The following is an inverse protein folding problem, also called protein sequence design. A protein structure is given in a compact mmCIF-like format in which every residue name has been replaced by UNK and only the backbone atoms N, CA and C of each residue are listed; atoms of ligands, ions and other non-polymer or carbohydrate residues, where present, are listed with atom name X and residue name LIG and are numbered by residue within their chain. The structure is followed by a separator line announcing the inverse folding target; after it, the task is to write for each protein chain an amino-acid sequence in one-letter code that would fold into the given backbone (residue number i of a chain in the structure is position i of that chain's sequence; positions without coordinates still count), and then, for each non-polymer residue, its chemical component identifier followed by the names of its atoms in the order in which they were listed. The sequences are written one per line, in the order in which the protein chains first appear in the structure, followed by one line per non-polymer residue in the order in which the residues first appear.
data_IF_673777561966
#
_entry.id   IF_673777561966
#
_cell.length_a   1.000
_cell.length_b   1.000
_cell.length_c   1.000
_cell.angle_alpha   90.00
_cell.angle_beta   90.00
_cell.angle_gamma   90.00
#
_symmetry.space_group_name_H-M   'P 1'
#
loop_
_entity.id
_entity.type
_entity.pdbx_description
1 polymer ?
#
# COMPACT_ATOMS: atom_id res chain seq x y z
N UNK A 1 -12.38 13.62 13.31
CA UNK A 1 -12.72 12.45 12.63
C UNK A 1 -14.40 12.05 12.81
N UNK A 2 -15.84 12.48 11.78
CA UNK A 2 -16.60 12.30 12.18
C UNK A 2 -17.42 11.50 11.18
N UNK A 3 -18.31 10.41 11.46
CA UNK A 3 -18.82 9.24 10.68
C UNK A 3 -20.19 9.42 10.42
N UNK A 4 -20.58 9.65 9.28
CA UNK A 4 -22.24 9.44 9.52
C UNK A 4 -22.82 8.64 8.71
N UNK A 5 -23.47 7.81 8.90
CA UNK A 5 -24.49 6.86 7.85
C UNK A 5 -25.98 6.77 7.81
N UNK A 6 -26.02 6.77 6.89
CA UNK A 6 -28.04 6.63 6.43
C UNK A 6 -28.24 5.66 7.17
N UNK A 7 -29.46 5.97 7.31
CA UNK A 7 -30.34 4.22 8.07
C UNK A 7 -31.36 4.27 7.01
N UNK A 8 -31.60 2.92 6.29
CA UNK A 8 -32.72 2.80 5.36
C UNK A 8 -32.42 3.18 3.98
N UNK A 9 -31.35 3.42 3.48
CA UNK A 9 -30.97 4.65 2.64
C UNK A 9 -31.55 4.27 1.51
N UNK A 10 -31.87 3.13 0.92
CA UNK A 10 -32.54 3.25 -0.63
C UNK A 10 -34.07 2.90 -0.10
N UNK A 11 -34.37 2.60 0.85
CA UNK A 11 -36.25 2.67 0.87
C UNK A 11 -36.41 4.29 1.38
N UNK A 12 -35.26 5.16 1.26
CA UNK A 12 -35.75 7.05 1.48
C UNK A 12 -35.57 7.18 0.24
N UNK A 13 -35.57 6.51 -1.10
CA UNK A 13 -35.43 7.20 -1.97
C UNK A 13 -36.27 6.50 -3.21
N UNK A 14 -37.58 7.75 -3.31
CA UNK A 14 -38.57 7.52 -4.27
C UNK A 14 -38.21 7.22 -5.65
N UNK A 15 -38.66 5.70 -6.16
CA UNK A 15 -38.53 5.50 -8.28
C UNK A 15 -39.72 6.51 -8.44
N UNK A 16 -39.12 6.96 -9.99
CA UNK A 16 -39.95 7.36 -10.32
C UNK A 16 -41.25 6.44 -11.14
N UNK A 17 -42.13 6.86 -10.81
CA UNK A 17 -43.36 5.98 -11.39
C UNK A 17 -43.41 5.14 -12.79
N UNK A 18 -42.84 6.22 -13.41
CA UNK A 18 -42.64 5.68 -15.02
C UNK A 18 -41.90 3.86 -15.06
N UNK A 19 -40.94 4.06 -13.85
CA UNK A 19 -39.94 2.82 -14.21
C UNK A 19 -40.31 1.84 -12.80
N UNK A 20 -41.34 1.52 -12.32
CA UNK A 20 -42.01 1.11 -10.83
C UNK A 20 -42.72 -0.20 -12.03
N UNK A 21 -43.15 -0.29 -12.43
CA UNK A 21 -43.80 -1.82 -12.96
C UNK A 21 -42.60 -2.69 -13.68
N UNK A 22 -41.32 -2.14 -13.73
CA UNK A 22 -40.27 -3.00 -13.52
C UNK A 22 -39.21 -3.41 -12.93
N UNK A 23 -40.24 -3.31 -11.11
CA UNK A 23 -39.54 -3.71 -10.49
C UNK A 23 -40.76 -4.21 -9.77
N UNK A 24 -41.73 -5.38 -9.88
CA UNK A 24 -42.55 -5.98 -9.28
C UNK A 24 -42.22 -7.29 -9.12
N UNK A 25 -43.02 -7.66 -7.85
CA UNK A 25 -42.50 -8.57 -6.56
C UNK A 25 -43.50 -9.45 -6.42
N UNK A 26 -43.81 -10.81 -6.55
CA UNK A 26 -44.39 -11.90 -6.04
C UNK A 26 -44.79 -12.15 -3.95
N UNK A 27 -45.72 -11.24 -3.32
CA UNK A 27 -45.46 -11.79 -1.90
C UNK A 27 -45.32 -13.30 -1.40
N UNK A 28 -45.27 -13.70 -0.47
CA UNK A 28 -45.60 -14.81 0.27
C UNK A 28 -46.93 -15.19 0.17
N UNK A 29 -48.34 -14.20 0.75
CA UNK A 29 -49.47 -13.81 0.32
C UNK A 29 -49.60 -14.69 -1.35
N UNK A 30 -49.27 -14.04 -1.99
CA UNK A 30 -49.60 -14.69 -3.30
C UNK A 30 -49.93 -13.23 -4.23
N UNK A 31 -49.79 -12.51 -3.73
CA UNK A 31 -50.12 -11.26 -4.11
C UNK A 31 -49.01 -10.13 -4.77
N UNK A 32 -48.76 -9.46 -5.63
CA UNK A 32 -48.02 -8.79 -6.49
C UNK A 32 -48.11 -7.16 -6.31
N UNK A 33 -46.58 -7.04 -5.82
CA UNK A 33 -46.41 -5.67 -5.38
C UNK A 33 -45.20 -5.24 -6.57
N UNK A 34 -45.11 -3.91 -5.92
CA UNK A 34 -44.32 -3.11 -6.90
C UNK A 34 -43.12 -2.29 -5.99
N UNK A 35 -42.40 -2.06 -6.13
CA UNK A 35 -41.23 -1.22 -5.43
C UNK A 35 -41.96 0.29 -5.80
N UNK A 36 -41.73 1.34 -4.76
CA UNK A 36 -41.85 2.42 -4.50
C UNK A 36 -40.50 3.58 -4.41
N UNK A 37 -39.62 2.83 -4.36
CA UNK A 37 -38.41 3.27 -3.60
C UNK A 37 -37.00 2.63 -4.43
N UNK A 38 -35.85 3.12 -4.21
CA UNK A 38 -34.76 2.47 -4.77
C UNK A 38 -34.54 0.96 -4.71
N UNK A 39 -34.60 -0.24 -5.57
CA UNK A 39 -34.40 -1.62 -5.43
C UNK A 39 -32.84 -2.31 -4.88
N UNK A 40 -32.93 -2.36 -3.47
CA UNK A 40 -31.84 -3.23 -3.11
C UNK A 40 -31.58 -3.84 -3.75
N UNK A 41 -30.08 -4.69 -4.26
CA UNK A 41 -29.52 -5.39 -5.43
C UNK A 41 -29.60 -4.79 -6.99
N UNK A 42 -30.49 -4.03 -7.10
CA UNK A 42 -30.28 -3.59 -8.93
C UNK A 42 -29.01 -3.26 -8.77
N UNK A 43 -28.19 -3.14 -9.70
CA UNK A 43 -26.53 -2.16 -10.00
C UNK A 43 -26.79 -0.91 -9.83
N UNK A 44 -27.48 -0.25 -10.35
CA UNK A 44 -27.52 1.13 -11.15
C UNK A 44 -28.26 2.22 -9.99
N UNK A 45 -29.16 1.39 -8.75
CA UNK A 45 -29.57 1.65 -7.54
C UNK A 45 -28.24 2.16 -6.75
N UNK A 46 -27.08 1.46 -6.58
CA UNK A 46 -25.76 2.09 -6.11
C UNK A 46 -25.23 3.50 -6.26
N UNK A 47 -25.07 3.24 -7.88
CA UNK A 47 -24.83 4.76 -8.66
C UNK A 47 -25.96 5.91 -8.48
N UNK A 48 -26.72 5.31 -8.47
CA UNK A 48 -27.90 6.89 -8.21
C UNK A 48 -28.03 6.85 -6.54
N UNK A 49 -27.62 6.36 -5.30
CA UNK A 49 -27.62 6.35 -4.23
C UNK A 49 -25.82 7.26 -3.77
N UNK A 50 -24.70 7.23 -4.67
CA UNK A 50 -23.62 7.84 -4.89
C UNK A 50 -23.69 8.78 -4.85
N UNK A 51 -24.71 9.20 -6.42
CA UNK A 51 -24.61 10.31 -6.97
C UNK A 51 -25.60 11.14 -5.81
N UNK A 52 -26.33 11.41 -4.82
CA UNK A 52 -27.05 11.65 -4.32
C UNK A 52 -26.14 12.13 -3.01
N UNK A 53 -25.25 11.11 -2.33
CA UNK A 53 -24.52 11.33 -1.45
C UNK A 53 -23.52 12.63 -1.96
N UNK A 54 -23.10 12.38 -2.97
CA UNK A 54 -21.88 13.15 -3.94
C UNK A 54 -22.51 14.79 -3.56
N UNK A 55 -23.74 14.83 -4.34
CA UNK A 55 -24.57 15.70 -4.22
C UNK A 55 -24.32 16.57 -3.02
N UNK A 56 -24.66 15.75 -1.80
CA UNK A 56 -24.87 16.35 -0.18
C UNK A 56 -23.93 17.46 -0.36
N UNK A 57 -22.96 16.14 -0.01
CA UNK A 57 -21.18 16.26 0.35
C UNK A 57 -20.52 17.50 -0.14
N UNK A 58 -20.90 17.92 -1.53
CA UNK A 58 -20.05 18.72 -2.35
C UNK A 58 -20.23 20.35 -1.63
N UNK A 59 -19.41 20.36 -0.40
CA UNK A 59 -18.73 21.80 0.12
C UNK A 59 -17.93 22.41 -0.23
N UNK A 60 -17.12 23.73 -0.51
CA UNK A 60 -16.32 24.12 -0.58
C UNK A 60 -15.50 24.06 0.77
N UNK A 61 -14.37 23.53 0.85
CA UNK A 61 -13.63 23.21 2.07
C UNK A 61 -11.87 23.00 1.60
N UNK A 62 -11.24 23.60 2.36
CA UNK A 62 -9.89 23.73 1.78
C UNK A 62 -8.68 22.66 3.04
N UNK A 63 -9.08 22.46 3.79
CA UNK A 63 -8.70 21.70 4.95
C UNK A 63 -9.27 20.33 5.31
N UNK A 64 -10.71 20.41 5.13
CA UNK A 64 -11.19 19.14 5.27
C UNK A 64 -11.55 18.02 4.45
N UNK A 65 -11.18 17.18 4.51
CA UNK A 65 -10.99 15.62 3.65
C UNK A 65 -12.66 15.03 4.08
N UNK A 66 -13.68 15.41 3.09
CA UNK A 66 -15.04 14.47 2.76
C UNK A 66 -14.13 13.00 1.75
N UNK A 67 -14.75 11.99 2.33
CA UNK A 67 -14.95 10.65 2.06
C UNK A 67 -16.46 10.64 2.02
N UNK A 68 -17.09 9.81 0.86
CA UNK A 68 -18.37 9.27 0.83
C UNK A 68 -18.17 8.45 0.13
N UNK A 69 -18.93 6.95 0.61
CA UNK A 69 -19.33 5.47 0.11
C UNK A 69 -20.54 5.35 0.22
N UNK A 70 -21.51 5.79 -0.89
CA UNK A 70 -22.68 5.35 -0.63
C UNK A 70 -23.58 5.86 0.13
N UNK A 71 -23.92 5.32 1.19
CA UNK A 71 -24.34 5.47 2.26
C UNK A 71 -23.80 6.39 3.99
N UNK A 72 -22.54 5.97 3.52
CA UNK A 72 -21.41 6.16 4.77
C UNK A 72 -20.38 7.38 4.07
N UNK A 73 -20.41 8.47 5.17
CA UNK A 73 -20.07 9.92 4.51
C UNK A 73 -18.73 10.23 6.35
N UNK A 74 -17.71 10.41 5.91
CA UNK A 74 -16.31 10.37 6.72
C UNK A 74 -16.14 11.41 6.48
N UNK A 75 -16.03 12.50 7.64
CA UNK A 75 -15.09 13.88 7.37
C UNK A 75 -14.56 14.08 8.78
N UNK A 76 -13.21 14.60 8.50
CA UNK A 76 -11.97 14.19 8.74
C UNK A 76 -11.14 16.24 8.82
N UNK A 77 -10.26 16.42 9.29
CA UNK A 77 -9.52 17.32 9.72
C UNK A 77 -8.36 17.40 10.17
N UNK A 78 -7.30 18.08 9.91
CA UNK A 78 -6.56 18.60 11.05
C UNK A 78 -6.95 18.98 12.06
N UNK A 79 -5.95 19.29 12.86
CA UNK A 79 -5.94 20.18 14.26
C UNK A 79 -5.31 21.90 13.55
N UNK A 80 -6.10 22.33 14.52
CA UNK A 80 -6.56 23.77 13.85
C UNK A 80 -7.14 23.93 12.81
N UNK A 81 -7.90 23.35 12.13
CA UNK A 81 -8.79 23.53 11.03
C UNK A 81 -10.44 23.18 11.33
N UNK A 82 -10.48 23.06 13.04
CA UNK A 82 -11.93 22.84 13.96
C UNK A 82 -13.10 23.62 13.01
N UNK A 83 -12.78 25.13 13.10
CA UNK A 83 -14.05 26.20 12.66
C UNK A 83 -14.63 25.35 11.27
N UNK A 84 -13.44 25.00 10.43
CA UNK A 84 -13.78 24.73 8.71
C UNK A 84 -14.73 23.29 9.06
N UNK A 85 -14.01 22.36 10.02
CA UNK A 85 -14.78 21.25 9.91
C UNK A 85 -16.20 21.14 10.80
N UNK A 86 -16.39 22.08 11.30
CA UNK A 86 -17.85 21.91 11.96
C UNK A 86 -18.62 22.93 11.16
N UNK A 87 -18.11 24.07 10.14
CA UNK A 87 -18.92 24.50 9.01
C UNK A 87 -19.04 22.91 8.05
N UNK A 88 -18.20 22.41 7.81
CA UNK A 88 -18.47 21.24 7.02
C UNK A 88 -19.61 20.62 7.17
N UNK A 89 -19.65 19.61 8.43
CA UNK A 89 -20.34 18.86 9.50
C UNK A 89 -22.13 19.39 8.99
N UNK A 90 -22.42 20.99 9.61
CA UNK A 90 -23.22 21.47 10.07
C UNK A 90 -23.97 21.37 8.47
N UNK A 91 -23.12 21.77 7.36
CA UNK A 91 -23.74 21.66 6.26
C UNK A 91 -24.54 20.73 5.53
N UNK A 92 -23.46 19.62 6.33
CA UNK A 92 -23.65 18.32 5.54
C UNK A 92 -24.79 17.99 6.08
N UNK A 93 -25.21 18.18 7.32
CA UNK A 93 -26.10 17.29 8.47
C UNK A 93 -27.27 18.59 7.75
N UNK A 94 -27.20 19.63 7.85
CA UNK A 94 -28.52 20.50 7.07
C UNK A 94 -29.17 20.11 5.93
N UNK A 95 -28.08 19.70 5.04
CA UNK A 95 -28.49 19.22 3.80
C UNK A 95 -28.98 17.85 3.41
N UNK A 96 -28.27 17.04 4.40
CA UNK A 96 -29.57 15.78 4.77
C UNK A 96 -30.67 16.02 5.30
N UNK A 97 -30.82 17.00 6.25
CA UNK A 97 -31.93 17.31 6.71
C UNK A 97 -32.89 17.93 5.97
N UNK A 98 -32.92 18.34 4.78
CA UNK A 98 -33.32 19.13 3.29
C UNK A 98 -33.67 18.13 2.29
N UNK A 99 -33.39 16.86 2.06
CA UNK A 99 -33.81 15.84 1.88
C UNK A 99 -34.07 14.94 2.64
N UNK A 100 -34.69 14.87 3.84
CA UNK A 100 -35.29 14.21 4.81
C UNK A 100 -34.92 12.62 4.67
N UNK A 101 -33.62 12.85 4.56
CA UNK A 101 -32.61 11.41 4.63
C UNK A 101 -32.57 11.52 6.13
N UNK A 102 -32.72 9.91 7.11
CA UNK A 102 -32.42 9.50 8.14
C UNK A 102 -30.50 8.93 8.51
N UNK A 103 -30.47 9.20 9.39
CA UNK A 103 -28.54 9.12 9.79
C UNK A 103 -28.82 7.91 10.81
N UNK A 104 -27.91 7.40 11.83
CA UNK A 104 -27.43 7.19 12.56
C UNK A 104 -25.48 7.44 12.70
N UNK A 105 -25.40 8.50 13.69
CA UNK A 105 -26.23 9.09 14.65
C UNK A 105 -27.14 10.07 14.05
N UNK A 106 -28.43 9.94 14.84
CA UNK A 106 -29.61 10.72 14.64
C UNK A 106 -29.00 12.63 13.96
N UNK A 107 -29.54 12.86 12.69
CA UNK A 107 -29.01 13.98 12.25
C UNK A 107 -29.90 15.16 12.96
N UNK A 108 -30.70 14.97 13.47
CA UNK A 108 -31.35 16.19 13.92
C UNK A 108 -30.94 16.29 15.80
N UNK A 109 -30.35 15.51 16.06
CA UNK A 109 -29.83 15.71 17.50
C UNK A 109 -28.18 15.94 16.73
N UNK A 110 -27.59 15.81 15.87
CA UNK A 110 -26.58 15.94 15.85
C UNK A 110 -26.10 17.75 15.47
N UNK A 111 -27.41 17.71 15.42
CA UNK A 111 -27.84 19.30 14.50
C UNK A 111 -27.91 20.59 15.86
N UNK A 112 -28.51 19.70 17.15
CA UNK A 112 -28.66 20.36 18.26
C UNK A 112 -27.33 20.07 19.17
N UNK A 113 -26.55 19.30 19.28
CA UNK A 113 -25.48 19.27 19.62
C UNK A 113 -24.23 20.22 19.43
N UNK A 114 -24.03 20.80 20.47
CA UNK A 114 -23.13 21.86 20.95
C UNK A 114 -21.59 21.83 20.09
N UNK A 115 -21.48 22.91 19.23
CA UNK A 115 -19.68 22.63 18.59
C UNK A 115 -18.95 21.68 19.27
N UNK A 116 -18.31 21.89 20.95
CA UNK A 116 -17.29 21.35 21.16
C UNK A 116 -17.53 19.87 21.71
N UNK A 117 -18.87 19.47 21.65
CA UNK A 117 -19.44 18.52 21.75
C UNK A 117 -18.97 17.39 20.71
N UNK A 118 -19.53 18.10 19.27
CA UNK A 118 -19.33 17.46 17.76
C UNK A 118 -18.11 17.42 17.75
N UNK A 119 -17.12 18.30 18.41
CA UNK A 119 -15.18 17.69 18.45
C UNK A 119 -14.93 16.91 19.11
N UNK A 120 -15.53 16.97 20.50
CA UNK A 120 -14.97 15.73 21.27
C UNK A 120 -15.45 14.97 20.53
N UNK A 121 -16.73 13.85 19.84
CA UNK A 121 -17.27 12.86 18.99
C UNK A 121 -16.64 12.81 18.21
N UNK A 122 -15.38 14.17 17.22
CA UNK A 122 -14.74 13.88 16.58
C UNK A 122 -13.24 13.40 16.38
N UNK A 123 -12.99 13.22 17.95
CA UNK A 123 -11.92 12.92 18.50
C UNK A 123 -11.77 11.30 19.35
N UNK A 124 -12.85 10.88 19.24
CA UNK A 124 -13.51 9.02 19.25
C UNK A 124 -12.67 8.21 18.43
N UNK A 125 -13.22 6.88 18.80
CA UNK A 125 -12.98 5.81 17.79
C UNK A 125 -13.80 5.89 16.78
N UNK A 126 -13.37 5.35 15.67
CA UNK A 126 -14.54 5.43 15.26
C UNK A 126 -14.52 4.51 13.84
N UNK A 127 -14.89 3.67 12.96
CA UNK A 127 -15.03 2.47 12.62
C UNK A 127 -15.18 3.01 10.56
N UNK A 128 -14.88 2.87 9.56
CA UNK A 128 -15.48 3.24 8.52
C UNK A 128 -14.55 2.15 7.65
N UNK A 129 -15.50 1.63 6.64
CA UNK A 129 -14.85 0.77 5.51
C UNK A 129 -14.43 -0.41 6.40
N UNK A 130 -14.21 -1.21 7.54
CA UNK A 130 -13.46 -2.44 7.90
C UNK A 130 -12.14 -1.91 8.74
N UNK A 131 -11.84 -0.55 8.98
CA UNK A 131 -10.55 0.07 9.63
C UNK A 131 -11.57 0.84 10.84
N UNK A 132 -10.98 0.79 12.39
CA UNK A 132 -11.40 1.75 13.21
C UNK A 132 -9.88 2.23 13.80
N UNK A 133 -10.71 3.96 13.70
CA UNK A 133 -9.17 5.06 13.64
C UNK A 133 -9.55 5.59 14.81
N UNK A 134 -8.56 5.78 15.61
CA UNK A 134 -8.31 6.57 16.99
C UNK A 134 -7.58 7.78 16.64
N UNK A 135 -8.09 9.05 17.70
CA UNK A 135 -6.96 9.89 17.84
C UNK A 135 -6.13 9.66 19.06
N UNK A 136 -5.00 9.94 18.51
CA UNK A 136 -4.18 10.08 20.27
C UNK A 136 -3.52 11.38 20.21
N UNK A 137 -4.01 11.97 21.45
CA UNK A 137 -3.80 13.37 21.42
C UNK A 137 -2.59 13.63 22.24
N UNK A 138 -1.97 13.04 22.99
CA UNK A 138 -0.91 12.82 23.24
C UNK A 138 0.74 13.37 22.23
N UNK A 139 0.31 12.51 20.99
CA UNK A 139 0.85 12.58 19.29
C UNK A 139 0.14 13.51 18.78
N UNK A 140 -1.07 14.07 18.88
CA UNK A 140 -1.81 14.73 17.46
C UNK A 140 -2.02 14.64 16.50
N UNK A 141 -2.29 12.87 16.13
CA UNK A 141 -2.29 12.15 15.22
C UNK A 141 -3.46 11.06 15.41
N UNK A 142 -4.03 10.93 14.11
CA UNK A 142 -5.28 9.17 13.97
C UNK A 142 -3.94 8.20 13.45
N UNK A 143 -4.63 7.26 14.28
CA UNK A 143 -3.63 5.85 14.18
C UNK A 143 -5.03 4.97 13.90
N UNK A 144 -4.83 3.78 12.97
CA UNK A 144 -5.82 2.95 12.51
C UNK A 144 -5.26 1.66 12.50
N UNK A 145 -6.30 0.92 12.64
CA UNK A 145 -6.17 -0.97 13.18
C UNK A 145 -6.94 -1.75 12.17
N UNK A 146 -6.93 -3.09 12.27
CA UNK A 146 -8.10 -3.55 11.95
C UNK A 146 -9.50 -3.74 12.54
N UNK A 147 -10.78 -3.48 12.07
CA UNK A 147 -12.54 -3.35 12.57
C UNK A 147 -12.18 -4.94 13.48
N UNK A 148 -12.07 -5.32 14.86
CA UNK A 148 -12.59 -6.37 15.26
C UNK A 148 -13.21 -7.20 14.36
N UNK A 149 -14.46 -7.10 13.72
CA UNK A 149 -15.33 -8.08 12.56
C UNK A 149 -13.92 -8.37 11.83
N UNK A 150 -13.39 -8.01 11.08
CA UNK A 150 -11.52 -8.63 10.39
C UNK A 150 -10.95 -9.29 10.94
N UNK A 151 -10.67 -9.01 12.28
CA UNK A 151 -9.94 -9.70 13.28
C UNK A 151 -10.65 -11.10 13.38
N UNK A 152 -11.69 -11.18 14.13
CA UNK A 152 -11.96 -12.05 14.17
C UNK A 152 -12.55 -13.50 12.96
N UNK A 153 -12.60 -12.69 11.54
CA UNK A 153 -12.56 -13.22 10.34
C UNK A 153 -11.06 -14.17 10.48
N UNK A 154 -9.89 -13.60 10.68
CA UNK A 154 -8.60 -13.99 10.75
C UNK A 154 -8.78 -14.69 11.45
N UNK A 155 -9.19 -15.01 12.78
CA UNK A 155 -8.92 -15.67 13.48
C UNK A 155 -9.49 -17.34 13.21
N UNK A 156 -11.30 -16.67 12.86
CA UNK A 156 -11.81 -18.00 12.24
C UNK A 156 -10.98 -18.77 11.29
N UNK A 157 -10.65 -17.98 10.06
CA UNK A 157 -9.84 -18.76 9.19
C UNK A 157 -8.58 -19.38 9.10
N UNK A 158 -7.60 -19.18 10.34
CA UNK A 158 -6.68 -19.40 10.58
C UNK A 158 -7.09 -21.05 11.57
N UNK A 159 -8.32 -21.09 12.14
CA UNK A 159 -8.60 -22.16 12.96
C UNK A 159 -9.25 -23.54 11.51
N UNK A 160 -8.79 -23.12 10.63
CA UNK A 160 -9.28 -24.46 9.83
C UNK A 160 -7.57 -25.17 9.04
N UNK A 161 -7.18 -24.42 9.60
CA UNK A 161 -5.27 -24.47 9.02
C UNK A 161 -5.08 -26.25 9.71
N UNK A 162 -4.59 -26.72 8.96
CA UNK A 162 -3.92 -26.83 7.19
C UNK A 162 -5.01 -26.88 6.42
N UNK A 163 -6.38 -27.23 6.79
CA UNK A 163 -7.36 -28.12 5.69
C UNK A 163 -8.53 -26.90 5.05
N UNK A 164 -7.73 -26.47 3.81
CA UNK A 164 -8.32 -25.65 3.33
C UNK A 164 -8.89 -26.20 2.10
N UNK A 165 -10.30 -25.12 1.40
CA UNK A 165 -10.55 -25.96 0.18
C UNK A 165 -9.77 -24.58 -0.46
N UNK A 166 -9.95 -24.74 -1.87
CA UNK A 166 -8.65 -23.85 -2.86
C UNK A 166 -9.22 -22.67 -2.96
N UNK A 167 -10.71 -22.12 -2.89
CA UNK A 167 -11.81 -20.86 -2.45
C UNK A 167 -11.12 -20.36 -1.01
N UNK A 168 -11.31 -21.44 0.19
CA UNK A 168 -11.17 -20.75 1.29
C UNK A 168 -9.83 -20.42 1.57
N UNK A 169 -8.84 -21.01 1.20
CA UNK A 169 -6.92 -20.69 1.17
C UNK A 169 -7.43 -19.19 0.41
N UNK A 170 -7.53 -18.79 -1.01
CA UNK A 170 -7.69 -17.86 -1.52
C UNK A 170 -8.29 -16.38 -1.17
N UNK A 171 -9.89 -16.67 -0.74
CA UNK A 171 -10.25 -15.76 0.21
C UNK A 171 -9.58 -15.51 2.12
N UNK A 172 -8.24 -16.46 2.39
CA UNK A 172 -8.08 -16.39 3.54
C UNK A 172 -7.03 -15.20 3.33
N UNK A 173 -5.96 -15.81 2.27
CA UNK A 173 -4.82 -14.79 1.53
C UNK A 173 -5.30 -13.39 1.48
N UNK A 174 -6.86 -13.34 0.84
CA UNK A 174 -7.06 -11.75 0.56
C UNK A 174 -7.78 -10.69 1.92
N UNK A 175 -8.23 -11.91 2.88
CA UNK A 175 -8.57 -11.25 3.95
C UNK A 175 -7.23 -10.82 4.46
N UNK A 176 -6.03 -11.47 4.34
CA UNK A 176 -4.54 -11.19 4.88
C UNK A 176 -4.33 -9.57 4.58
N UNK A 177 -4.21 -9.75 2.97
CA UNK A 177 -3.99 -8.73 2.01
C UNK A 177 -4.60 -7.17 2.71
N UNK A 178 -6.04 -7.38 2.99
CA UNK A 178 -6.50 -6.33 3.34
C UNK A 178 -6.19 -6.28 4.61
N UNK A 179 -5.97 -6.69 5.72
CA UNK A 179 -5.85 -6.55 7.18
C UNK A 179 -4.02 -6.11 7.39
N UNK A 180 -3.34 -6.58 6.54
CA UNK A 180 -2.44 -6.04 6.23
C UNK A 180 -1.92 -4.70 5.88
N UNK A 181 -3.05 -4.41 4.67
CA UNK A 181 -2.90 -2.68 4.11
C UNK A 181 -3.13 -1.72 5.45
N UNK A 182 -4.13 -2.23 6.20
CA UNK A 182 -4.75 -1.41 7.19
C UNK A 182 -4.05 -1.13 8.16
N UNK A 183 -2.57 -2.01 8.52
CA UNK A 183 -2.01 -1.43 9.57
C UNK A 183 -0.25 -1.51 9.04
N UNK A 184 -0.13 -1.26 7.89
CA UNK A 184 1.06 -0.91 6.99
C UNK A 184 1.74 -1.62 7.31
N UNK A 185 1.64 -3.35 7.25
CA UNK A 185 2.74 -4.67 7.18
C UNK A 185 3.06 -4.37 5.65
N UNK A 186 4.12 -4.76 5.68
CA UNK A 186 5.01 -4.56 4.60
C UNK A 186 4.37 -5.58 3.88
N UNK A 187 4.14 -5.25 2.54
CA UNK A 187 3.48 -6.50 1.07
C UNK A 187 4.48 -7.52 0.72
N UNK A 188 5.54 -6.93 0.94
CA UNK A 188 6.76 -7.40 0.20
C UNK A 188 7.21 -8.79 0.76
N UNK A 189 6.86 -8.66 2.20
CA UNK A 189 7.07 -9.75 3.69
C UNK A 189 6.01 -10.99 2.78
N UNK A 190 5.14 -10.74 2.69
CA UNK A 190 3.76 -11.97 2.18
C UNK A 190 3.77 -12.15 0.53
N UNK A 191 5.46 -12.05 -0.29
CA UNK A 191 5.35 -12.83 -1.30
C UNK A 191 5.50 -14.22 -1.47
N UNK A 192 6.00 -15.06 -0.42
CA UNK A 192 5.71 -16.32 -0.53
C UNK A 192 4.18 -16.81 -0.38
N UNK A 193 3.17 -16.57 0.36
CA UNK A 193 1.97 -16.61 0.45
C UNK A 193 1.57 -16.59 -0.72
N UNK A 194 1.84 -14.80 -1.83
CA UNK A 194 1.00 -14.58 -2.70
C UNK A 194 1.26 -15.40 -3.98
N UNK A 195 2.49 -15.95 -3.41
CA UNK A 195 3.57 -17.22 -4.95
C UNK A 195 2.23 -18.85 -4.27
N UNK A 196 2.41 -18.69 -3.42
CA UNK A 196 1.17 -20.13 -3.24
C UNK A 196 -0.22 -19.78 -3.69
N UNK A 197 -0.66 -18.45 -3.74
CA UNK A 197 -1.75 -17.69 -3.93
C UNK A 197 -2.02 -18.17 -5.22
N UNK A 198 -0.98 -17.59 -6.14
CA UNK A 198 -1.19 -17.84 -7.47
C UNK A 198 -1.01 -19.58 -8.12
N UNK A 199 -0.03 -20.12 -7.66
CA UNK A 199 -0.07 -21.46 -7.75
C UNK A 199 -1.72 -21.98 -7.61
N UNK A 200 -2.70 -21.64 -6.58
CA UNK A 200 -3.99 -22.23 -6.63
C UNK A 200 -4.70 -21.48 -7.28
N UNK A 201 -4.51 -20.57 -8.04
CA UNK A 201 -5.29 -19.77 -9.00
C UNK A 201 -5.07 -20.43 -10.66
N UNK A 202 -3.76 -20.64 -10.59
CA UNK A 202 -3.20 -21.67 -11.75
C UNK A 202 -3.72 -22.94 -12.01
N UNK A 203 -3.99 -24.02 -11.04
CA UNK A 203 -4.36 -25.14 -10.89
C UNK A 203 -5.84 -25.10 -11.19
N UNK A 204 -6.92 -23.90 -10.09
CA UNK A 204 -7.95 -23.92 -10.58
C UNK A 204 -8.19 -23.51 -12.08
N UNK A 205 -7.54 -22.37 -12.47
CA UNK A 205 -8.25 -21.56 -13.64
C UNK A 205 -7.50 -22.41 -14.89
N UNK A 206 -6.52 -22.87 -15.05
CA UNK A 206 -5.73 -23.29 -16.35
C UNK A 206 -5.97 -24.65 -16.08
N UNK A 207 -5.97 -25.09 -15.34
CA UNK A 207 -5.78 -26.83 -15.66
C UNK A 207 -7.51 -27.61 -14.64
N UNK A 208 -8.63 -26.76 -15.28
CA UNK A 208 -9.65 -27.20 -14.94
C UNK A 208 -10.25 -27.79 -13.81
N UNK A 209 -9.43 -26.90 -12.44
CA UNK A 209 -9.78 -27.59 -11.40
C UNK A 209 -11.00 -27.02 -10.02
N UNK A 210 -11.14 -27.76 -9.57
CA UNK A 210 -12.95 -26.80 -8.55
C UNK A 210 -12.27 -25.66 -7.93
N UNK A 211 -12.78 -24.92 -7.57
CA UNK A 211 -12.48 -23.86 -6.24
C UNK A 211 -12.86 -23.92 -4.75
N UNK A 212 -14.33 -25.28 -4.93
CA UNK A 212 -14.46 -25.82 -3.69
C UNK A 212 -14.16 -27.17 -3.43
N UNK A 213 -12.89 -27.79 -4.46
CA UNK A 213 -12.53 -28.58 -4.04
C UNK A 213 -11.24 -28.51 -2.34
N UNK A 214 -11.05 -29.70 -1.83
CA UNK A 214 -9.73 -29.45 -1.04
C UNK A 214 -8.65 -29.16 -1.57
N UNK A 215 -8.06 -28.37 -1.22
CA UNK A 215 -6.48 -27.85 -1.33
C UNK A 215 -5.77 -28.99 -1.12
N UNK A 216 -4.90 -30.02 -1.89
CA UNK A 216 -4.29 -31.19 -1.59
C UNK A 216 -3.29 -30.74 -0.81
N UNK A 217 -1.98 -29.96 -0.91
CA UNK A 217 -0.92 -29.56 -0.08
C UNK A 217 -0.78 -28.00 -0.22
N UNK A 218 -0.15 -27.64 1.31
CA UNK A 218 0.21 -27.12 2.00
C UNK A 218 1.57 -26.75 2.20
N UNK A 219 2.22 -26.42 1.80
CA UNK A 219 3.81 -26.71 2.00
C UNK A 219 4.45 -25.87 3.51
N UNK A 220 5.13 -26.68 4.21
CA UNK A 220 5.22 -26.43 5.99
C UNK A 220 5.50 -24.99 6.07
N UNK A 221 6.18 -24.32 5.02
CA UNK A 221 6.97 -22.82 4.81
C UNK A 221 5.60 -21.63 4.94
N UNK A 222 4.82 -22.15 3.71
CA UNK A 222 3.37 -21.26 3.35
C UNK A 222 2.65 -21.43 4.61
N UNK A 223 2.55 -22.16 5.81
CA UNK A 223 1.94 -22.51 6.96
C UNK A 223 2.44 -21.81 8.16
N UNK A 224 3.57 -22.09 7.97
CA UNK A 224 4.36 -20.89 9.02
C UNK A 224 4.43 -19.31 8.85
N UNK A 225 4.23 -19.09 7.17
CA UNK A 225 4.30 -17.72 6.93
C UNK A 225 2.86 -17.38 7.49
N UNK A 226 1.94 -18.04 6.60
CA UNK A 226 0.15 -17.92 7.59
C UNK A 226 0.44 -17.67 8.84
N UNK A 227 0.79 -18.10 9.97
CA UNK A 227 0.66 -18.45 11.30
C UNK A 227 0.99 -17.20 11.56
N UNK A 228 2.55 -17.01 11.40
CA UNK A 228 3.11 -15.55 11.24
C UNK A 228 2.16 -14.40 11.46
N UNK A 229 2.36 -14.12 9.97
CA UNK A 229 1.62 -13.28 9.58
C UNK A 229 0.20 -12.87 10.23
N UNK A 230 -0.45 -14.00 10.52
CA UNK A 230 -1.70 -13.63 10.98
C UNK A 230 -1.70 -13.77 12.43
N UNK A 231 -1.03 -14.12 13.15
CA UNK A 231 -0.41 -14.06 15.11
C UNK A 231 -0.60 -12.39 14.88
N UNK A 232 0.31 -11.63 14.34
CA UNK A 232 0.88 -10.03 13.81
C UNK A 232 -0.27 -9.42 13.65
N UNK A 233 -1.09 -9.79 12.76
CA UNK A 233 -2.70 -9.00 12.96
C UNK A 233 -3.87 -9.09 13.72
N UNK A 234 -3.48 -10.43 14.24
CA UNK A 234 -5.03 -10.97 14.84
C UNK A 234 -4.23 -9.91 16.52
N UNK A 235 -3.55 -9.70 16.97
CA UNK A 235 -2.45 -8.91 17.96
C UNK A 235 -3.43 -7.48 17.97
N UNK A 236 -3.74 -7.10 16.27
CA UNK A 236 -4.50 -5.90 16.08
C UNK A 236 -4.00 -4.22 17.26
N UNK A 237 -2.60 -4.29 16.79
CA UNK A 237 -2.23 -3.15 17.65
C UNK A 237 -2.62 -1.73 16.71
N UNK A 238 -3.07 -0.68 16.98
CA UNK A 238 -2.82 0.40 16.22
C UNK A 238 -2.03 0.76 15.56
N UNK A 239 -1.56 1.20 14.69
CA UNK A 239 -0.45 1.73 13.47
C UNK A 239 -0.97 2.89 13.25
N UNK A 240 0.37 3.85 12.82
CA UNK A 240 0.52 5.38 12.48
C UNK A 240 -0.11 5.08 10.55
N UNK A 241 -1.18 6.09 10.37
CA UNK A 241 -1.67 6.27 9.13
C UNK A 241 -0.15 6.41 8.14
N UNK A 242 -0.01 6.01 7.03
CA UNK A 242 1.51 6.13 6.39
C UNK A 242 1.14 7.58 6.26
N UNK A 243 2.62 8.33 6.16
CA UNK A 243 2.24 9.64 5.69
C UNK A 243 2.50 9.72 3.83
N UNK A 244 1.72 10.65 3.25
CA UNK A 244 1.70 10.71 1.72
C UNK A 244 2.83 11.04 1.41
N UNK A 245 3.61 10.06 0.26
CA UNK A 245 5.12 10.35 -0.36
C UNK A 245 4.79 11.60 -1.20
N UNK A 246 5.99 12.75 -0.91
CA UNK A 246 6.22 13.61 -1.86
C UNK A 246 7.21 13.00 -2.41
N UNK A 247 7.14 13.12 -4.10
CA UNK A 247 8.45 12.94 -5.45
C UNK A 247 8.46 13.91 -5.78
N UNK A 248 9.50 14.70 -6.66
CA UNK A 248 10.29 15.50 -6.92
C UNK A 248 11.03 15.02 -8.30
N UNK A 249 11.19 15.80 -8.97
CA UNK A 249 12.28 15.21 -10.29
C UNK A 249 13.64 16.31 -10.03
N UNK A 250 13.49 16.95 -8.70
CA UNK A 250 14.62 18.17 -8.32
C UNK A 250 15.56 17.40 -7.53
N UNK A 251 17.56 16.89 -8.23
CA UNK A 251 18.57 16.47 -7.29
C UNK A 251 18.39 16.68 -5.80
N UNK A 252 17.97 18.19 -5.13
CA UNK A 252 18.32 18.38 -4.21
C UNK A 252 17.09 18.27 -3.13
N UNK A 253 16.00 17.68 -3.50
CA UNK A 253 14.85 17.13 -2.56
C UNK A 253 15.42 16.13 -1.88
N UNK A 254 16.26 15.45 -2.24
CA UNK A 254 16.93 14.06 -2.24
C UNK A 254 18.30 14.55 -1.08
N UNK A 255 18.91 13.82 -0.25
CA UNK A 255 20.06 13.96 0.64
C UNK A 255 21.11 12.72 -0.16
N UNK A 256 20.65 11.46 -1.18
CA UNK A 256 21.71 10.89 -1.79
C UNK A 256 21.02 10.85 -3.27
N UNK A 257 21.49 10.83 -4.19
CA UNK A 257 21.17 9.98 -5.87
C UNK A 257 22.47 9.11 -5.93
N UNK A 258 21.56 7.81 -5.71
CA UNK A 258 22.52 6.52 -6.55
C UNK A 258 22.16 5.79 -7.58
N UNK A 259 23.33 5.69 -8.56
CA UNK A 259 23.03 5.38 -10.06
C UNK A 259 23.76 3.92 -9.24
N UNK A 260 22.76 2.55 -10.04
CA UNK A 260 23.46 1.02 -9.85
C UNK A 260 22.94 0.82 -10.81
N UNK A 261 23.77 -0.44 -11.25
CA UNK A 261 24.08 -1.29 -12.35
C UNK A 261 24.67 -2.49 -12.39
N UNK A 262 24.29 -3.81 -12.46
CA UNK A 262 24.70 -5.28 -12.35
C UNK A 262 24.54 -5.98 -13.75
N UNK A 263 25.51 -6.60 -13.66
CA UNK A 263 26.01 -7.83 -14.76
C UNK A 263 26.40 -8.96 -14.46
N UNK A 264 26.87 -10.18 -15.29
CA UNK A 264 27.25 -11.07 -14.92
C UNK A 264 28.51 -11.68 -14.10
N UNK A 265 29.17 -10.55 -13.82
CA UNK A 265 30.47 -10.44 -13.20
C UNK A 265 30.26 -9.69 -11.88
N UNK A 266 29.44 -8.86 -11.55
CA UNK A 266 29.29 -8.29 -10.48
C UNK A 266 28.22 -7.34 -10.62
N UNK A 267 28.07 -5.84 -10.02
CA UNK A 267 27.34 -4.88 -9.84
C UNK A 267 28.57 -3.74 -9.41
N UNK A 268 27.74 -2.09 -9.83
CA UNK A 268 28.66 -0.81 -9.68
C UNK A 268 27.21 0.06 -9.29
N UNK A 269 27.96 0.91 -8.19
CA UNK A 269 27.43 2.09 -8.01
C UNK A 269 27.63 3.23 -8.19
N UNK A 270 27.61 4.36 -8.21
CA UNK A 270 27.85 5.70 -8.61
C UNK A 270 26.79 6.65 -6.81
N UNK A 271 27.72 6.75 -6.06
CA UNK A 271 26.35 7.50 -5.16
C UNK A 271 26.92 8.91 -4.67
N UNK A 272 25.97 9.90 -5.13
CA UNK A 272 26.24 11.33 -5.28
C UNK A 272 25.27 12.02 -3.75
N UNK A 273 25.67 12.33 -2.49
CA UNK A 273 25.52 13.24 -1.48
C UNK A 273 25.68 14.61 -2.34
N UNK A 274 23.96 14.81 -2.20
CA UNK A 274 23.54 16.41 -2.95
C UNK A 274 23.99 17.62 -2.39
N UNK A 275 24.11 17.57 -1.12
CA UNK A 275 24.59 18.53 -0.13
C UNK A 275 26.04 18.94 -0.29
N UNK A 276 26.90 17.74 0.40
CA UNK A 276 28.11 18.11 0.53
C UNK A 276 28.98 17.66 -1.25
N UNK A 277 28.04 17.06 -2.29
CA UNK A 277 28.90 16.90 -3.94
C UNK A 277 30.04 16.08 -3.20
N UNK A 278 29.97 15.17 -2.37
CA UNK A 278 30.53 14.28 -2.09
C UNK A 278 30.26 12.92 -3.15
N UNK A 279 31.10 12.61 -4.08
CA UNK A 279 30.72 11.09 -4.77
C UNK A 279 31.51 9.78 -4.29
N UNK A 280 31.13 8.86 -4.13
CA UNK A 280 31.85 7.70 -4.13
C UNK A 280 30.88 6.48 -4.63
N UNK A 281 32.30 6.44 -5.90
CA UNK A 281 31.53 5.13 -6.96
C UNK A 281 31.99 4.03 -5.86
N UNK A 282 31.41 2.53 -6.15
CA UNK A 282 31.39 1.05 -5.67
C UNK A 282 31.76 0.05 -6.61
N UNK A 283 32.27 -0.75 -6.32
CA UNK A 283 32.25 -2.05 -7.11
C UNK A 283 32.04 -3.34 -6.52
N UNK A 284 31.79 -4.15 -6.73
CA UNK A 284 31.78 -5.02 -6.14
C UNK A 284 31.64 -6.41 -6.99
N UNK A 285 32.46 -7.81 -7.12
CA UNK A 285 32.50 -8.91 -8.06
C UNK A 285 31.01 -10.24 -7.28
N UNK A 286 30.35 -10.59 -7.63
CA UNK A 286 29.79 -11.73 -7.64
C UNK A 286 30.19 -12.74 -6.94
N UNK A 287 30.25 -12.96 -5.69
CA UNK A 287 30.61 -14.51 -5.39
C UNK A 287 29.72 -15.50 -5.45
N UNK A 288 30.16 -16.54 -5.99
CA UNK A 288 29.73 -17.99 -6.82
C UNK A 288 29.61 -18.50 -4.61
N UNK A 289 27.71 -18.41 -4.90
CA UNK A 289 27.24 -18.71 -3.20
C UNK A 289 27.89 -20.14 -2.67
N UNK A 290 28.47 -21.36 -3.87
CA UNK A 290 29.13 -22.51 -3.45
C UNK A 290 29.93 -22.46 -2.65
N UNK A 291 30.50 -21.61 -2.72
CA UNK A 291 32.16 -21.27 -1.83
C UNK A 291 32.06 -20.50 -0.49
N UNK A 292 31.10 -20.00 -0.26
CA UNK A 292 31.65 -19.24 0.89
C UNK A 292 30.02 -19.44 2.13
N UNK A 293 30.41 -20.51 3.08
CA UNK A 293 29.81 -21.01 4.08
C UNK A 293 29.37 -20.14 5.32
N UNK A 294 29.18 -18.90 4.65
CA UNK A 294 28.47 -17.70 5.54
C UNK A 294 27.99 -16.74 4.62
N UNK A 295 27.30 -17.29 3.95
CA UNK A 295 25.73 -15.96 3.94
C UNK A 295 24.96 -15.99 5.07
N UNK A 296 25.31 -14.06 5.04
CA UNK A 296 24.64 -13.66 6.45
C UNK A 296 23.36 -13.09 5.75
N UNK A 297 22.80 -13.45 5.10
CA UNK A 297 21.33 -13.25 4.52
C UNK A 297 20.40 -13.42 5.70
N UNK A 298 18.61 -12.81 5.87
CA UNK A 298 18.36 -13.35 6.93
C UNK A 298 18.66 -14.68 7.59
N UNK A 299 18.85 -15.35 8.12
CA UNK A 299 19.40 -16.29 9.14
C UNK A 299 18.76 -17.65 7.88
N UNK A 300 19.06 -19.04 8.16
CA UNK A 300 19.36 -20.12 7.46
C UNK A 300 18.01 -20.78 6.97
N UNK A 301 17.17 -19.99 6.91
CA UNK A 301 15.86 -20.15 6.47
C UNK A 301 15.12 -20.08 4.87
N UNK A 302 16.59 -19.12 4.32
CA UNK A 302 16.46 -18.39 2.68
C UNK A 302 17.22 -19.84 1.82
N UNK A 303 17.91 -20.53 2.11
CA UNK A 303 18.87 -21.90 0.96
C UNK A 303 18.02 -22.64 -0.01
N UNK A 304 17.33 -22.13 -0.27
CA UNK A 304 16.20 -22.65 -1.43
C UNK A 304 16.05 -22.12 -3.13
N UNK A 305 16.64 -20.74 -2.80
CA UNK A 305 17.39 -20.14 -4.46
C UNK A 305 18.65 -19.86 -5.04
N UNK A 306 18.90 -21.11 -5.22
CA UNK A 306 20.57 -20.79 -6.13
C UNK A 306 20.32 -19.09 -6.77
N UNK A 307 21.29 -18.49 -6.22
CA UNK A 307 21.36 -17.41 -6.86
C UNK A 307 21.78 -17.14 -8.13
N UNK A 308 20.64 -17.10 -9.08
CA UNK A 308 20.89 -17.33 -10.87
C UNK A 308 21.37 -15.89 -11.50
N UNK A 309 22.70 -15.77 -10.61
CA UNK A 309 23.43 -14.61 -11.95
C UNK A 309 23.38 -13.97 -13.04
N UNK A 310 22.85 -15.34 -14.27
CA UNK A 310 22.49 -14.69 -15.40
C UNK A 310 21.79 -14.13 -15.89
N UNK A 311 20.31 -14.08 -15.27
CA UNK A 311 19.50 -13.50 -15.09
C UNK A 311 19.39 -11.92 -14.24
N UNK A 312 19.22 -10.56 -14.90
CA UNK A 312 19.39 -9.33 -14.57
C UNK A 312 17.82 -8.95 -13.41
N UNK A 313 16.75 -9.71 -13.69
CA UNK A 313 16.14 -9.82 -13.06
C UNK A 313 16.15 -10.30 -11.10
N UNK A 314 17.27 -11.10 -11.04
CA UNK A 314 17.79 -11.11 -9.78
C UNK A 314 19.04 -10.31 -9.33
N UNK A 315 19.57 -9.84 -9.90
CA UNK A 315 21.54 -9.12 -9.95
C UNK A 315 21.04 -7.87 -9.62
N UNK A 316 19.84 -7.51 -10.41
CA UNK A 316 19.85 -5.59 -10.22
C UNK A 316 19.07 -5.37 -8.64
N UNK A 317 18.08 -5.74 -8.27
CA UNK A 317 17.64 -5.92 -6.68
C UNK A 317 18.70 -6.22 -6.11
N UNK A 318 19.55 -7.11 -6.14
CA UNK A 318 20.44 -7.06 -5.06
C UNK A 318 21.32 -6.59 -5.12
N UNK A 319 22.25 -5.51 -5.87
CA UNK A 319 23.13 -4.93 -6.38
C UNK A 319 22.55 -3.28 -5.28
N UNK A 320 21.17 -3.23 -5.95
CA UNK A 320 20.37 -2.18 -4.92
C UNK A 320 20.13 -2.20 -3.68
N UNK A 321 19.89 -3.53 -3.58
CA UNK A 321 20.08 -3.72 -1.85
C UNK A 321 22.03 -3.88 -1.11
N UNK A 322 22.19 -4.51 -1.77
CA UNK A 322 23.80 -4.34 -1.17
C UNK A 322 24.90 -2.89 -1.35
N UNK A 323 24.34 -2.10 -1.98
CA UNK A 323 24.75 -0.77 -2.23
C UNK A 323 24.11 -0.22 -1.12
N UNK A 324 22.70 -0.05 -0.75
CA UNK A 324 22.07 0.40 0.20
C UNK A 324 22.64 0.11 1.40
N UNK A 325 22.45 -1.03 1.99
CA UNK A 325 23.01 -2.09 3.22
C UNK A 325 24.01 -1.60 3.38
N UNK A 326 25.26 -1.45 2.51
CA UNK A 326 26.65 -0.90 2.76
C UNK A 326 26.60 0.42 3.46
N UNK A 327 26.25 1.72 2.43
CA UNK A 327 25.97 2.90 3.16
C UNK A 327 25.17 3.36 3.97
N UNK A 328 24.36 2.23 4.47
CA UNK A 328 23.60 2.49 5.73
C UNK A 328 24.37 1.70 7.23
N UNK A 329 25.29 1.05 6.69
CA UNK A 329 26.39 0.47 7.68
C UNK A 329 27.56 1.37 7.72
N UNK A 330 28.06 1.86 7.10
CA UNK A 330 29.10 2.86 7.35
C UNK A 330 28.71 4.19 7.95
N UNK A 331 26.97 4.61 8.26
CA UNK A 331 26.47 5.71 8.80
C UNK A 331 26.38 6.58 7.75
N UNK A 332 26.49 6.36 6.35
CA UNK A 332 26.21 7.27 5.26
C UNK A 332 24.47 7.69 5.19
N UNK A 333 23.36 6.62 5.14
CA UNK A 333 22.43 6.43 5.84
C UNK A 333 21.72 6.40 6.82
N UNK A 334 21.42 7.38 7.24
CA UNK A 334 20.96 8.11 8.40
C UNK A 334 19.19 8.17 8.77
N UNK A 335 18.40 7.84 9.69
CA UNK A 335 17.20 8.20 9.88
C UNK A 335 16.69 9.80 8.71
N UNK A 336 15.41 9.84 8.79
CA UNK A 336 14.68 10.81 7.97
C UNK A 336 15.35 10.71 6.46
N UNK A 337 16.17 10.07 5.79
CA UNK A 337 17.08 10.97 4.89
C UNK A 337 16.40 10.31 3.68
N UNK A 338 16.05 11.27 2.79
CA UNK A 338 15.83 10.82 1.44
C UNK A 338 16.72 10.49 -0.08
N UNK A 339 16.14 8.90 -0.57
CA UNK A 339 17.26 8.51 -0.83
C UNK A 339 16.60 8.37 -2.45
N UNK A 340 17.16 9.13 -3.99
CA UNK A 340 16.93 8.38 -5.01
C UNK A 340 18.00 7.34 -5.66
N UNK A 341 17.35 6.23 -5.66
CA UNK A 341 18.02 4.95 -6.58
C UNK A 341 17.45 5.19 -7.73
N UNK A 342 18.72 5.38 -8.72
CA UNK A 342 18.64 5.12 -10.49
C UNK A 342 19.26 4.03 -10.66
N UNK A 343 18.09 2.85 -11.75
CA UNK A 343 18.50 1.88 -12.39
C UNK A 343 18.08 1.52 -13.65
N UNK A 344 18.82 1.21 -14.39
CA UNK A 344 17.91 0.27 -15.81
C UNK A 344 16.75 -0.45 -15.58
N UNK A 345 16.39 -0.89 -14.08
CA UNK A 345 15.99 -2.19 -14.55
C UNK A 345 14.22 -1.64 -14.04
N UNK A 346 13.23 -1.68 -14.93
CA UNK A 346 11.88 -0.93 -15.25
C UNK A 346 11.20 -1.65 -14.05
N UNK A 347 11.50 -3.06 -13.57
CA UNK A 347 10.34 -3.79 -12.56
C UNK A 347 10.72 -3.10 -11.23
N UNK A 348 11.93 -2.60 -10.92
CA UNK A 348 12.20 -1.82 -9.55
C UNK A 348 11.67 -0.38 -9.71
N UNK A 349 11.35 -0.29 -10.81
CA UNK A 349 10.59 1.33 -11.12
C UNK A 349 9.17 1.42 -10.53
N UNK A 350 8.52 0.07 -11.54
CA UNK A 350 7.38 0.16 -11.86
C UNK A 350 6.70 -0.09 -10.87
N UNK A 351 7.39 -1.95 -10.28
CA UNK A 351 6.33 -2.45 -8.82
C UNK A 351 6.88 -1.77 -7.86
N UNK A 352 7.12 -0.58 -7.41
CA UNK A 352 7.80 -0.06 -6.05
C UNK A 352 6.16 0.46 -5.63
N UNK A 353 6.45 1.08 -4.48
CA UNK A 353 5.32 1.83 -3.61
C UNK A 353 4.48 2.92 -4.29
N UNK A 354 3.32 2.34 -4.30
CA UNK A 354 2.68 4.30 -4.46
C UNK A 354 2.72 5.24 -3.14
N UNK A 355 1.94 6.07 -4.12
CA UNK A 355 2.12 7.81 -2.61
C UNK A 355 1.00 7.41 -1.63
N UNK A 356 0.48 6.65 -1.38
CA UNK A 356 0.22 5.99 0.07
C UNK A 356 1.04 5.32 0.90
N UNK A 357 2.24 4.82 0.34
CA UNK A 357 3.26 4.30 1.08
C UNK A 357 2.94 2.58 1.21
N UNK A 358 1.77 2.40 0.19
CA UNK A 358 1.83 0.50 0.21
C UNK A 358 2.09 0.41 -1.43
N UNK A 359 2.05 -0.79 -1.66
CA UNK A 359 2.28 -1.34 -2.80
C UNK A 359 3.71 -1.84 -2.74
N UNK A 360 4.60 -2.08 -4.00
CA UNK A 360 5.94 -2.63 -4.04
C UNK A 360 6.07 -3.89 -3.68
N UNK A 361 5.44 -4.62 -4.91
CA UNK A 361 5.91 -5.78 -5.07
C UNK A 361 5.67 -7.08 -6.17
N UNK A 362 6.88 -7.63 -6.26
CA UNK A 362 6.95 -8.47 -7.84
C UNK A 362 7.15 -9.61 -8.02
N UNK A 363 7.17 -10.04 -8.93
CA UNK A 363 7.50 -11.84 -9.09
C UNK A 363 8.70 -12.17 -8.57
N UNK A 364 10.16 -11.90 -8.62
CA UNK A 364 11.36 -12.50 -7.93
C UNK A 364 11.69 -11.76 -6.97
N UNK A 365 12.40 -13.31 -5.90
CA UNK A 365 12.57 -13.26 -4.96
C UNK A 365 13.35 -11.96 -4.48
N UNK A 366 14.42 -11.70 -4.92
CA UNK A 366 15.50 -10.31 -4.63
C UNK A 366 14.96 -8.98 -5.18
N UNK A 367 13.74 -8.95 -5.74
CA UNK A 367 13.07 -7.81 -6.12
C UNK A 367 11.88 -7.49 -4.68
N UNK A 368 11.37 -8.83 -4.13
CA UNK A 368 10.97 -8.68 -2.85
C UNK A 368 11.35 -8.33 -1.48
N UNK A 369 12.72 -9.07 -1.53
CA UNK A 369 13.47 -8.95 -0.27
C UNK A 369 14.08 -7.33 -0.59
N UNK A 370 14.68 -6.45 -1.34
CA UNK A 370 15.03 -5.45 -1.76
C UNK A 370 13.33 -4.38 -0.96
N UNK A 371 12.44 -4.77 -1.27
CA UNK A 371 11.12 -4.06 -1.02
C UNK A 371 11.21 -4.26 0.05
N UNK A 372 10.95 -5.07 0.71
CA UNK A 372 11.12 -5.64 2.43
C UNK A 372 12.03 -4.72 3.44
N UNK A 373 13.25 -4.66 2.75
CA UNK A 373 14.13 -3.98 3.64
C UNK A 373 14.11 -2.42 3.19
N UNK A 374 13.88 -1.94 1.92
CA UNK A 374 13.28 -0.40 1.75
C UNK A 374 12.53 0.33 2.71
N UNK A 375 11.14 -0.68 2.45
CA UNK A 375 10.12 -0.12 3.36
C UNK A 375 10.00 -0.54 4.87
N UNK A 376 10.58 -1.25 4.91
CA UNK A 376 10.99 -1.65 6.58
C UNK A 376 11.76 -0.63 7.24
N UNK A 377 12.90 0.54 6.34
CA UNK A 377 13.57 1.45 6.88
C UNK A 377 12.27 2.54 6.92
N UNK A 378 11.84 2.72 5.58
CA UNK A 378 10.70 4.30 5.76
C UNK A 378 9.97 3.32 6.96
N UNK A 379 9.61 2.72 7.55
CA UNK A 379 8.28 2.85 8.83
C UNK A 379 9.49 3.11 9.98
N UNK A 380 10.48 2.11 9.79
CA UNK A 380 11.06 2.24 11.29
C UNK A 380 11.85 3.15 11.47
N UNK A 381 12.96 3.72 10.39
CA UNK A 381 13.78 4.68 10.55
C UNK A 381 13.80 5.70 9.77
N UNK A 382 12.53 5.94 9.59
CA UNK A 382 11.92 7.02 8.22
C UNK A 382 13.05 7.49 7.69
N UNK A 383 13.54 6.42 6.91
CA UNK A 383 14.33 6.29 5.56
C UNK A 383 13.67 5.84 4.33
N UNK A 384 13.77 7.27 3.57
CA UNK A 384 12.69 7.22 2.29
C UNK A 384 13.42 6.61 0.81
N UNK A 385 13.24 5.30 0.70
CA UNK A 385 14.23 5.26 -0.88
C UNK A 385 13.35 5.33 -1.32
N UNK A 386 13.45 5.88 -2.70
CA UNK A 386 12.51 6.04 -4.12
C UNK A 386 13.03 5.46 -5.42
N UNK A 387 12.21 4.83 -6.46
CA UNK A 387 13.46 3.94 -7.52
C UNK A 387 13.01 5.31 -8.44
N UNK A 388 13.62 5.40 -9.73
CA UNK A 388 13.86 6.11 -10.86
C UNK A 388 14.46 5.00 -11.57
N UNK A 389 14.04 5.15 -13.15
CA UNK A 389 14.31 4.64 -14.05
C UNK A 389 15.43 5.53 -14.91
N UNK A 390 16.44 4.64 -15.06
CA UNK A 390 17.42 5.27 -16.90
C UNK A 390 18.01 4.70 -17.69
N UNK A 391 17.95 4.43 -18.86
CA UNK A 391 17.87 3.49 -19.85
C UNK A 391 19.63 3.53 -19.81
N UNK A 392 19.75 2.45 -19.68
CA UNK A 392 21.11 1.69 -19.54
C UNK A 392 22.33 1.91 -20.43
N UNK A 393 22.25 2.55 -21.90
CA UNK A 393 23.37 3.75 -22.31
C UNK A 393 23.86 4.49 -21.12
N UNK A 394 22.63 5.13 -20.76
CA UNK A 394 23.08 6.25 -19.87
C UNK A 394 23.41 6.27 -18.74
N UNK A 395 23.15 5.24 -18.43
CA UNK A 395 23.54 4.89 -16.63
C UNK A 395 24.69 4.79 -16.33
N UNK A 396 25.60 5.64 -15.81
CA UNK A 396 27.10 5.88 -15.32
C UNK A 396 27.57 4.77 -15.07
N UNK A 397 27.26 3.64 -13.86
CA UNK A 397 27.05 2.63 -13.14
C UNK A 397 27.26 1.44 -14.07
N UNK A 398 26.96 1.40 -15.79
CA UNK A 398 27.27 0.39 -16.21
C UNK A 398 28.85 -0.01 -16.36
N UNK A 399 29.38 0.54 -16.79
CA UNK A 399 31.09 0.77 -16.77
C UNK A 399 31.57 -0.01 -15.06
N UNK A 400 30.79 0.44 -14.10
CA UNK A 400 31.66 -0.36 -13.19
C UNK A 400 31.46 -1.62 -12.99
N UNK A 401 30.15 -1.75 -13.51
CA UNK A 401 29.10 -3.26 -13.18
C UNK A 401 29.69 -4.47 -13.86
N UNK A 402 30.78 -3.68 -15.16
CA UNK A 402 31.34 -4.64 -16.51
C UNK A 402 32.89 -4.69 -16.44
N UNK A 403 33.45 -3.87 -15.61
CA UNK A 403 34.93 -3.93 -15.67
C UNK A 403 35.08 -3.86 -14.42
N UNK A 404 35.02 -4.94 -13.91
CA UNK A 404 35.53 -5.31 -12.11
C UNK A 404 36.68 -5.58 -11.85
N UNK A 405 37.32 -5.35 -11.17
CA UNK A 405 39.06 -5.47 -10.49
C UNK A 405 38.78 -7.08 -9.91
N UNK A 406 39.02 -8.05 -10.22
CA UNK A 406 39.48 -9.11 -9.44
C UNK A 406 40.35 -9.49 -8.94
N UNK A 407 41.14 -8.38 -8.06
CA UNK A 407 41.94 -8.72 -7.36
C UNK A 407 41.69 -8.97 -6.04
N UNK A 408 40.05 -8.69 -5.37
CA UNK A 408 39.93 -9.25 -3.96
C UNK A 408 38.11 -9.78 -4.93
N UNK A 409 37.86 -10.59 -4.85
CA UNK A 409 36.35 -11.46 -5.26
C UNK A 409 35.79 -11.12 -4.05
N UNK A 410 34.07 -10.86 -4.08
CA UNK A 410 33.46 -10.41 -2.96
C UNK A 410 33.74 -9.31 -2.15
N UNK A 411 34.12 -8.77 -2.06
CA UNK A 411 34.41 -7.23 -0.90
C UNK A 411 34.09 -6.33 -1.82
N UNK A 412 33.26 -5.44 -1.21
CA UNK A 412 33.04 -4.12 -1.73
C UNK A 412 33.80 -3.05 -1.87
N UNK A 413 34.34 -2.34 -3.41
CA UNK A 413 35.56 -1.71 -3.56
C UNK A 413 35.19 0.17 -3.78
N UNK A 414 35.57 0.86 -3.09
CA UNK A 414 36.21 2.66 -3.56
C UNK A 414 37.01 2.31 -5.53
N UNK A 415 36.32 3.48 -5.99
CA UNK A 415 37.17 3.12 -7.35
C UNK A 415 36.96 4.97 -7.54
N UNK A 416 38.19 5.50 -8.16
CA UNK A 416 38.24 6.77 -9.00
C UNK A 416 37.29 6.93 -9.76
N UNK A 417 36.17 7.83 -9.90
CA UNK A 417 35.80 8.42 -10.95
C UNK A 417 36.08 9.33 -11.48
N UNK A 418 36.39 9.51 -12.87
CA UNK A 418 37.28 10.54 -13.81
C UNK A 418 36.20 11.28 -14.25
N UNK A 419 35.96 12.15 -13.49
CA UNK A 419 35.28 13.63 -13.98
C UNK A 419 34.05 13.59 -14.38
N UNK A 420 33.25 12.57 -14.46
CA UNK A 420 32.04 12.60 -15.53
C UNK A 420 30.86 12.67 -14.63
N UNK A 421 30.36 14.26 -15.12
CA UNK A 421 28.74 14.43 -14.95
C UNK A 421 27.87 13.43 -15.00
N UNK A 422 27.56 13.73 -13.89
CA UNK A 422 25.96 12.72 -13.74
C UNK A 422 24.88 13.07 -14.12
N UNK A 423 24.14 12.30 -14.77
CA UNK A 423 22.58 12.80 -14.84
C UNK A 423 21.44 13.17 -14.59
N UNK A 424 20.94 14.33 -14.17
CA UNK A 424 19.97 14.85 -12.99
C UNK A 424 18.54 13.44 -13.24
N UNK A 425 17.86 13.31 -12.24
CA UNK A 425 16.42 13.32 -12.11
C UNK A 425 15.62 13.35 -12.90
N UNK A 426 15.71 14.94 -13.54
CA UNK A 426 14.96 15.43 -14.58
C UNK A 426 15.06 14.55 -15.61
N UNK A 427 16.00 13.57 -15.69
CA UNK A 427 16.27 12.78 -17.18
C UNK A 427 15.87 11.44 -16.89
N UNK A 428 15.49 11.31 -15.55
CA UNK A 428 14.77 9.64 -14.83
C UNK A 428 13.45 9.54 -15.01
N UNK A 429 12.69 8.39 -15.27
CA UNK A 429 11.36 8.19 -15.34
C UNK A 429 11.05 7.89 -13.64
N UNK A 430 9.98 8.22 -12.93
CA UNK A 430 9.60 7.46 -12.12
C UNK A 430 8.12 7.80 -11.60
N UNK A 431 7.07 6.73 -12.03
CA UNK A 431 5.60 6.73 -12.16
C UNK A 431 4.73 6.89 -11.40
N UNK A 432 5.92 7.89 -10.30
CA UNK A 432 5.08 8.84 -8.92
C UNK A 432 5.40 9.76 -9.29
N UNK A 433 5.77 10.46 -10.34
CA UNK A 433 5.96 11.94 -11.10
C UNK A 433 4.34 12.32 -11.70
N UNK A 434 4.14 10.81 -12.15
CA UNK A 434 2.87 11.03 -13.23
C UNK A 434 1.89 11.68 -12.86
N UNK A 435 1.53 11.69 -11.55
CA UNK A 435 0.07 11.95 -10.56
C UNK A 435 -0.27 12.50 -10.25
N UNK A 436 0.11 14.00 -10.14
CA UNK A 436 0.05 15.48 -10.04
C UNK A 436 -0.99 15.99 -10.63
N UNK A 437 -1.02 15.49 -12.04
CA UNK A 437 -2.33 16.16 -12.96
C UNK A 437 -3.73 15.48 -12.90
N UNK A 438 -3.95 13.91 -12.38
CA UNK A 438 -5.21 13.58 -12.48
C UNK A 438 -5.82 14.16 -11.05
N UNK A 439 -5.74 13.96 -9.98
CA UNK A 439 -5.66 14.51 -8.86
C UNK A 439 -6.68 15.77 -8.76
N UNK A 440 -6.64 16.63 -9.64
CA UNK A 440 -7.85 17.82 -10.09
C UNK A 440 -8.93 17.18 -10.86
N UNK A 441 -9.28 16.18 -11.49
CA UNK A 441 -10.24 15.39 -12.37
C UNK A 441 -11.34 14.45 -11.51
N UNK A 442 -10.82 14.06 -9.88
CA UNK A 442 -12.13 13.47 -9.37
C UNK A 442 -12.25 14.56 -7.97
N UNK A 443 -12.23 15.83 -7.93
CA UNK A 443 -12.79 16.37 -6.75
C UNK A 443 -14.66 15.88 -6.49
#
# INVERSE_FOLDING_TARGET
MLQIDFNSYYDAIPLEDSVRNNFVFRGKDGQYYRLRTLPTGARWSVCVGQAITSTIVDIDVSQVVILSLIDNILIAAPQGSEGEFLFAVRSILTRIQQVHLETSPDRDTLLQTGDQDLLRMAEQSDVFLGEEYRYEPNEYVRKVRNSIKTVAKLRIAMRKAPYYTCRQFVRFVSLILFAAHTVNLNPASLFFLLKAYRAVYVTVCNTGGEWDAPLPHISPRVYEHLQRTTSVLAANEYAPIAPVIRVTAEDRDYDWVIYTDASDRGWGAICQNTHTQEVIALQKEWMDELQCGTYRGPTDEYQAFLFNKKHSAHAEPRAAREVLEYLKEIGRLVAGMRVALVTDHEAIVRAQRKLNGFGGIGRGTDLNLLYEMVYNWFHWDHLLVLFFYLPGPQNPADQLSRVIDSSNCGEIRRVQLNGRQLPTLRNCYCPLLEREVESILWG
#
